data_IF_578210619954
#
_entry.id   IF_578210619954
#
_cell.length_a   1.000
_cell.length_b   1.000
_cell.length_c   1.000
_cell.angle_alpha   90.00
_cell.angle_beta   90.00
_cell.angle_gamma   90.00
#
_symmetry.space_group_name_H-M   'P 1'
#
loop_
_entity.id
_entity.type
_entity.pdbx_description
1 polymer ?
#
# COMPACT_ATOMS: atom_id res chain seq x y z
N UNK A 1 9.40 4.98 16.66
CA UNK A 1 9.62 5.68 15.37
C UNK A 1 8.02 5.27 15.55
N UNK A 2 6.91 5.78 14.64
CA UNK A 2 5.75 5.36 14.59
C UNK A 2 5.77 5.03 12.71
N UNK A 3 5.79 3.40 12.44
CA UNK A 3 5.56 2.70 10.97
C UNK A 3 4.97 3.28 10.00
N UNK A 4 5.54 3.48 8.60
CA UNK A 4 4.69 3.99 7.68
C UNK A 4 3.91 3.29 7.56
N UNK A 5 2.58 3.71 7.64
CA UNK A 5 1.76 2.19 6.83
C UNK A 5 1.46 2.22 5.43
N UNK A 6 1.85 0.64 4.97
CA UNK A 6 1.34 0.26 3.89
C UNK A 6 3.07 0.56 3.14
N UNK A 7 4.36 0.84 3.82
CA UNK A 7 5.39 0.81 3.17
C UNK A 7 5.78 0.66 2.11
N UNK A 8 5.77 -0.92 1.72
CA UNK A 8 5.88 -1.62 0.74
C UNK A 8 5.20 -1.20 -0.47
N UNK A 9 4.20 -1.47 -0.21
CA UNK A 9 3.25 -0.98 -1.88
C UNK A 9 3.23 1.06 -1.78
N UNK A 10 3.83 1.94 -1.14
CA UNK A 10 4.24 3.26 -1.34
C UNK A 10 5.80 2.93 -1.84
N UNK A 11 6.71 2.23 -1.65
CA UNK A 11 7.86 2.02 -1.77
C UNK A 11 7.64 1.87 -3.99
N UNK A 12 6.90 0.79 -4.15
CA UNK A 12 6.68 0.08 -5.65
C UNK A 12 6.00 1.28 -6.17
N UNK A 13 4.83 2.45 -5.59
CA UNK A 13 4.59 3.20 -6.57
C UNK A 13 5.02 4.57 -6.69
N UNK A 14 6.04 4.38 -5.80
CA UNK A 14 6.88 5.95 -5.76
C UNK A 14 8.19 5.67 -6.46
N UNK A 15 8.50 4.60 -6.70
CA UNK A 15 9.54 4.05 -7.40
C UNK A 15 9.12 3.54 -8.82
N UNK A 16 8.03 3.30 -9.06
CA UNK A 16 7.46 3.40 -10.22
C UNK A 16 7.16 4.47 -10.82
N UNK A 17 7.14 5.53 -9.92
CA UNK A 17 6.86 7.19 -10.28
C UNK A 17 8.01 7.70 -10.97
N UNK A 18 8.75 7.13 -10.14
CA UNK A 18 10.37 8.17 -10.41
C UNK A 18 11.13 8.16 -11.73
N UNK A 19 10.75 5.89 -11.91
CA UNK A 19 10.74 5.16 -13.16
C UNK A 19 10.63 5.62 -14.70
N UNK A 20 9.13 6.35 -14.44
CA UNK A 20 8.50 6.30 -15.56
C UNK A 20 8.52 8.22 -15.77
N UNK A 21 9.16 8.51 -14.91
CA UNK A 21 9.41 10.06 -15.33
C UNK A 21 10.73 10.00 -15.61
N UNK A 22 11.47 9.60 -15.24
CA UNK A 22 13.44 9.19 -15.35
C UNK A 22 14.04 10.16 -14.53
N UNK A 23 13.20 10.43 -13.49
CA UNK A 23 14.24 10.91 -12.17
C UNK A 23 15.25 10.72 -11.70
N UNK A 24 16.09 10.98 -11.51
CA UNK A 24 17.71 10.78 -10.68
C UNK A 24 16.78 10.41 -9.15
N UNK A 25 17.59 8.95 -8.75
CA UNK A 25 16.58 8.33 -7.56
C UNK A 25 17.56 9.39 -6.15
N UNK A 26 17.73 10.48 -6.04
CA UNK A 26 17.98 10.98 -4.97
C UNK A 26 17.51 11.20 -3.76
N UNK A 27 17.58 10.80 -2.52
CA UNK A 27 16.98 11.03 -1.09
C UNK A 27 15.68 12.48 -1.46
N UNK A 28 16.22 13.85 -1.75
CA UNK A 28 15.24 14.65 -2.25
C UNK A 28 14.55 14.25 -3.54
N UNK A 29 14.79 13.41 -4.15
CA UNK A 29 13.66 13.40 -5.46
C UNK A 29 12.43 11.89 -4.93
N UNK A 30 12.99 11.00 -4.05
CA UNK A 30 12.39 10.10 -3.68
C UNK A 30 11.08 10.64 -2.55
N UNK A 31 12.05 11.46 -1.63
CA UNK A 31 10.75 12.65 -0.40
C UNK A 31 9.72 13.05 -1.44
N UNK A 32 9.86 14.04 -2.23
CA UNK A 32 9.29 14.96 -3.66
C UNK A 32 7.94 14.00 -3.80
N UNK A 33 8.57 12.69 -4.82
CA UNK A 33 8.12 11.79 -5.13
C UNK A 33 6.91 10.89 -4.29
N UNK A 34 7.41 11.10 -3.25
CA UNK A 34 6.73 10.13 -2.33
C UNK A 34 5.59 11.18 -1.71
N UNK A 35 5.69 12.20 -1.52
CA UNK A 35 4.80 13.59 -0.50
C UNK A 35 3.63 13.79 -1.53
N UNK A 36 3.85 13.88 -2.81
CA UNK A 36 3.41 13.97 -3.65
C UNK A 36 1.75 13.41 -3.68
N UNK A 37 1.25 11.47 -3.64
CA UNK A 37 0.29 11.21 -2.97
C UNK A 37 0.13 10.71 -1.69
N UNK A 38 1.61 10.81 -0.56
CA UNK A 38 1.55 10.67 0.47
C UNK A 38 2.23 11.61 1.56
N UNK A 39 1.41 12.66 1.43
CA UNK A 39 2.01 13.63 2.37
C UNK A 39 1.84 13.80 3.72
N UNK A 40 0.85 12.65 4.09
CA UNK A 40 1.04 12.45 5.45
C UNK A 40 2.24 11.88 6.12
N UNK A 41 3.32 11.34 5.19
CA UNK A 41 4.63 10.71 5.83
C UNK A 41 5.51 11.71 5.54
N UNK A 42 5.55 12.67 5.23
CA UNK A 42 6.78 13.92 5.27
C UNK A 42 7.47 13.70 6.33
N UNK A 43 6.54 14.35 7.32
CA UNK A 43 7.61 14.83 8.71
C UNK A 43 8.36 13.32 8.97
N UNK A 44 7.75 12.32 8.80
CA UNK A 44 8.68 10.69 8.87
C UNK A 44 9.66 10.83 8.15
N UNK A 45 9.53 11.29 6.72
CA UNK A 45 10.36 10.84 5.95
C UNK A 45 11.89 11.79 6.01
N UNK A 46 11.46 13.34 6.08
CA UNK A 46 12.23 14.44 6.47
C UNK A 46 13.03 14.42 8.10
N UNK A 47 12.55 13.36 9.13
CA UNK A 47 13.28 12.73 10.27
C UNK A 47 13.64 11.27 10.36
N UNK A 48 13.47 10.92 9.14
CA UNK A 48 13.89 9.25 9.19
C UNK A 48 15.07 8.86 9.72
N UNK A 49 15.79 8.91 10.99
CA UNK A 49 16.97 8.67 10.97
C UNK A 49 18.03 7.30 10.58
N UNK A 50 17.27 6.52 9.46
CA UNK A 50 18.15 5.13 9.23
C UNK A 50 18.27 5.96 7.33
N UNK A 51 18.78 5.74 6.71
CA UNK A 51 19.41 5.47 5.37
C UNK A 51 18.32 4.57 4.75
N UNK A 52 18.19 3.39 5.18
CA UNK A 52 17.99 1.98 4.71
C UNK A 52 16.97 1.93 3.91
N UNK A 53 15.76 2.87 4.43
CA UNK A 53 14.55 3.44 2.83
C UNK A 53 15.09 3.63 1.50
N UNK A 54 15.88 5.07 1.49
CA UNK A 54 16.61 5.78 0.58
C UNK A 54 17.42 4.67 -0.07
N UNK A 55 18.24 3.91 0.79
CA UNK A 55 19.30 3.38 -0.03
C UNK A 55 18.28 2.04 -0.63
N UNK A 56 17.39 1.10 0.02
CA UNK A 56 16.57 -0.01 -0.65
C UNK A 56 16.27 0.96 -1.97
N UNK A 57 15.61 2.27 -1.97
CA UNK A 57 14.84 2.71 -2.80
C UNK A 57 15.77 2.75 -3.94
N UNK A 58 16.89 3.35 -3.90
CA UNK A 58 18.06 3.54 -4.95
C UNK A 58 18.15 2.60 -5.32
N UNK A 59 18.69 1.68 -4.85
CA UNK A 59 19.25 0.67 -5.41
C UNK A 59 18.23 0.02 -6.05
N UNK A 60 17.16 -0.38 -5.70
CA UNK A 60 15.74 -0.83 -6.58
C UNK A 60 15.60 -0.37 -7.99
N UNK A 61 15.77 1.40 -7.73
CA UNK A 61 14.98 2.16 -8.89
C UNK A 61 16.31 2.21 -9.67
N UNK A 62 17.53 1.51 -9.39
CA UNK A 62 18.40 1.51 -10.13
C UNK A 62 18.79 -0.15 -11.22
N UNK A 63 17.82 -0.98 -10.16
CA UNK A 63 18.24 -1.96 -11.13
C UNK A 63 17.23 -3.26 -11.27
N UNK A 64 16.08 -2.47 -11.70
CA UNK A 64 14.56 -2.60 -11.89
C UNK A 64 14.08 -1.59 -12.97
N UNK A 65 13.11 -2.33 -13.51
CA UNK A 65 11.98 -1.02 -14.66
C UNK A 65 10.70 -0.98 -14.10
N UNK A 66 10.13 -0.52 -15.30
CA UNK A 66 8.81 -0.41 -15.01
C UNK A 66 7.45 -1.48 -14.63
N UNK A 67 7.96 -2.73 -15.80
CA UNK A 67 7.46 -3.68 -15.81
C UNK A 67 7.76 -4.60 -14.48
N UNK A 68 8.78 -4.90 -14.31
CA UNK A 68 9.33 -5.46 -12.81
C UNK A 68 8.45 -4.72 -11.53
N UNK A 69 8.55 -3.51 -11.65
CA UNK A 69 7.76 -2.71 -10.62
C UNK A 69 5.94 -3.33 -10.67
N UNK A 70 5.38 -2.83 -11.39
CA UNK A 70 4.02 -3.19 -11.76
C UNK A 70 3.90 -4.55 -11.64
N UNK A 71 4.40 -5.59 -11.99
CA UNK A 71 4.54 -6.76 -11.56
C UNK A 71 4.33 -7.22 -9.92
N UNK A 72 5.76 -6.33 -9.37
CA UNK A 72 5.86 -6.43 -7.88
C UNK A 72 4.50 -6.58 -7.46
N UNK A 73 4.18 -4.80 -7.66
CA UNK A 73 2.29 -4.14 -7.16
C UNK A 73 1.41 -5.29 -7.36
N UNK A 74 1.07 -5.80 -7.99
CA UNK A 74 0.26 -6.70 -8.99
C UNK A 74 0.37 -7.85 -7.60
N UNK A 75 2.00 -8.82 -7.62
CA UNK A 75 1.91 -9.58 -6.33
C UNK A 75 1.70 -9.16 -5.27
N UNK A 76 2.01 -8.19 -4.62
CA UNK A 76 1.44 -7.65 -3.16
C UNK A 76 0.35 -7.70 -3.19
N UNK A 77 -0.55 -6.67 -4.19
CA UNK A 77 -2.10 -6.59 -3.59
C UNK A 77 -2.83 -7.72 -4.10
N UNK A 78 -2.47 -8.98 -4.82
CA UNK A 78 -3.31 -10.53 -5.04
C UNK A 78 -3.27 -11.13 -3.80
N UNK A 79 -1.70 -11.20 -2.74
CA UNK A 79 -1.47 -11.51 -1.77
C UNK A 79 -2.02 -10.59 -0.57
N UNK A 80 -2.33 -9.26 -0.24
CA UNK A 80 -3.55 -9.05 0.14
C UNK A 80 -4.93 -9.32 -0.25
N UNK A 81 -5.19 -9.34 -1.23
CA UNK A 81 -6.56 -9.95 -1.58
C UNK A 81 -6.68 -11.50 -1.09
N UNK A 82 -5.93 -12.40 -1.38
CA UNK A 82 -5.75 -13.47 -0.69
C UNK A 82 -5.80 -13.81 0.58
N UNK A 83 -5.08 -12.94 1.24
CA UNK A 83 -4.92 -12.91 2.82
C UNK A 83 -6.27 -12.82 3.32
N UNK A 84 -7.09 -11.42 2.98
CA UNK A 84 -8.54 -10.57 3.47
C UNK A 84 -9.52 -11.94 2.99
N UNK A 85 -9.16 -12.25 1.79
CA UNK A 85 -10.56 -13.73 0.82
C UNK A 85 -10.32 -14.87 2.25
N UNK A 86 -9.41 -15.37 2.58
CA UNK A 86 -9.01 -16.31 3.99
C UNK A 86 -9.43 -16.02 4.97
N UNK A 87 -9.35 -14.76 5.74
CA UNK A 87 -10.00 -14.23 7.05
C UNK A 87 -11.42 -13.72 6.86
N UNK A 88 -11.45 -13.71 5.66
CA UNK A 88 -13.27 -13.48 5.53
C UNK A 88 -13.93 -14.43 5.64
N UNK A 89 -13.31 -15.84 4.94
CA UNK A 89 -14.07 -16.96 4.78
C UNK A 89 -14.55 -17.26 6.28
N UNK A 90 -13.85 -17.55 6.66
CA UNK A 90 -14.22 -17.83 8.61
C UNK A 90 -15.30 -17.40 9.35
N UNK A 91 -15.86 -16.21 8.48
CA UNK A 91 -16.70 -15.48 9.44
C UNK A 91 -17.76 -15.11 7.98
N UNK A 92 -18.24 -15.80 6.90
CA UNK A 92 -18.64 -15.82 6.10
C UNK A 92 -18.58 -14.57 4.58
N UNK A 93 -17.08 -13.79 5.09
CA UNK A 93 -17.25 -12.89 3.75
C UNK A 93 -15.94 -13.10 2.82
N UNK A 94 -16.80 -12.82 1.38
CA UNK A 94 -15.80 -12.60 0.41
C UNK A 94 -15.10 -11.29 0.39
N UNK A 95 -13.45 -11.10 0.09
CA UNK A 95 -12.54 -10.02 -0.44
C UNK A 95 -12.43 -9.91 -1.84
N UNK A 96 -12.24 -8.68 -2.18
CA UNK A 96 -11.84 -8.81 -3.72
C UNK A 96 -11.80 -7.23 -3.88
N UNK A 97 -10.19 -6.91 -4.36
CA UNK A 97 -9.90 -5.67 -5.00
C UNK A 97 -10.71 -4.69 -5.55
N UNK A 98 -10.94 -3.29 -5.21
CA UNK A 98 -11.91 -2.86 -6.01
C UNK A 98 -11.38 -2.40 -7.24
N UNK A 99 -10.51 -1.94 -7.32
CA UNK A 99 -9.83 -1.53 -8.49
C UNK A 99 -8.55 -1.45 -8.13
N UNK A 100 -7.41 -1.75 -9.74
CA UNK A 100 -6.15 -1.30 -9.57
C UNK A 100 -5.40 0.00 -9.86
N UNK A 101 -5.63 1.10 -8.42
CA UNK A 101 -4.73 2.23 -8.67
C UNK A 101 -3.46 1.80 -9.10
N UNK A 102 -2.81 3.14 -10.15
CA UNK A 102 -1.51 3.07 -10.79
C UNK A 102 -0.97 3.62 -9.54
N UNK A 103 -1.19 4.86 -8.87
CA UNK A 103 -0.54 5.79 -8.44
C UNK A 103 -1.24 6.01 -6.96
N UNK A 104 -2.04 5.39 -6.21
CA UNK A 104 -2.59 5.25 -5.53
C UNK A 104 -2.48 3.44 -4.17
N UNK A 105 -2.78 3.86 -3.18
CA UNK A 105 -3.00 2.69 -2.05
C UNK A 105 -4.03 1.60 -2.88
N UNK A 106 -4.06 -0.11 -2.96
CA UNK A 106 -4.94 -0.40 -3.05
C UNK A 106 -6.19 -0.38 -2.29
N UNK A 107 -7.22 -0.48 -2.42
CA UNK A 107 -8.61 -0.47 -1.88
C UNK A 107 -9.18 -1.96 -2.27
N UNK A 108 -9.45 -2.17 -1.11
CA UNK A 108 -10.28 -3.71 -1.48
C UNK A 108 -11.72 -3.54 -0.59
N UNK A 109 -12.57 -4.28 -1.50
CA UNK A 109 -14.01 -4.24 -0.71
C UNK A 109 -14.19 -5.99 -0.06
N UNK A 110 -14.90 -5.44 1.24
CA UNK A 110 -15.31 -7.13 1.17
C UNK A 110 -16.70 -7.08 1.69
N UNK A 111 -17.17 -8.19 1.54
CA UNK A 111 -18.36 -8.79 0.56
C UNK A 111 -18.91 -9.89 1.32
N UNK A 112 -20.61 -10.19 2.20
CA UNK A 112 -21.42 -10.84 2.19
C UNK A 112 -21.99 -11.65 1.16
N UNK A 113 -22.06 -12.75 1.31
CA UNK A 113 -23.66 -13.77 0.26
C UNK A 113 -24.55 -12.29 -0.39
N UNK A 114 -25.07 -10.92 0.38
CA UNK A 114 -25.96 -10.17 -0.14
C UNK A 114 -25.24 -8.91 0.18
N UNK A 115 -24.65 -8.36 0.84
CA UNK A 115 -24.12 -7.05 1.14
C UNK A 115 -22.60 -6.76 0.32
N UNK A 116 -22.54 -5.39 -0.79
CA UNK A 116 -20.98 -4.94 -0.66
C UNK A 116 -20.31 -3.93 0.47
N UNK A 117 -19.88 -3.94 1.11
CA UNK A 117 -19.19 -3.39 2.07
C UNK A 117 -17.71 -2.62 1.74
N UNK A 118 -17.78 -1.21 1.77
CA UNK A 118 -16.49 -0.65 1.38
C UNK A 118 -15.79 -0.06 2.89
N UNK A 119 -14.44 -0.93 2.91
CA UNK A 119 -14.10 -0.52 3.99
C UNK A 119 -12.93 -1.63 4.89
N UNK A 120 -12.06 -1.46 5.75
CA UNK A 120 -11.49 -2.70 5.97
C UNK A 120 -11.60 -3.81 6.95
N UNK A 121 -11.10 -4.79 6.86
CA UNK A 121 -11.72 -6.10 7.63
C UNK A 121 -12.13 -5.20 9.33
N UNK A 122 -11.41 -4.58 9.98
CA UNK A 122 -11.86 -4.54 11.00
C UNK A 122 -12.60 -3.64 10.96
N UNK A 123 -13.16 -2.89 10.87
CA UNK A 123 -14.36 -1.80 10.15
C UNK A 123 -15.64 -2.76 9.95
N UNK A 124 -15.48 -3.69 9.28
CA UNK A 124 -16.42 -4.96 9.41
C UNK A 124 -16.59 -5.63 10.68
N UNK A 125 -15.58 -6.31 11.36
CA UNK A 125 -15.82 -6.87 12.90
C UNK A 125 -16.51 -6.13 13.69
N UNK A 126 -15.98 -4.71 13.48
CA UNK A 126 -16.74 -3.72 14.55
C UNK A 126 -18.27 -3.77 14.43
N UNK A 127 -18.80 -3.63 12.95
CA UNK A 127 -20.27 -3.79 12.64
C UNK A 127 -20.61 -4.96 12.74
N UNK A 128 -19.66 -5.95 12.61
CA UNK A 128 -20.94 -7.13 13.32
C UNK A 128 -20.73 -7.64 14.48
N UNK A 129 -20.28 -6.82 15.34
CA UNK A 129 -20.28 -7.19 16.88
C UNK A 129 -19.15 -8.12 17.36
N UNK A 130 -18.16 -8.74 16.43
CA UNK A 130 -17.33 -9.33 16.15
C UNK A 130 -16.16 -8.40 16.85
N UNK A 131 -15.51 -7.44 17.11
CA UNK A 131 -15.15 -6.27 17.56
C UNK A 131 -15.75 -5.27 18.34
N UNK A 132 -14.72 -4.85 19.43
CA UNK A 132 -15.78 -3.49 20.55
C UNK A 132 -15.74 -2.61 19.24
N UNK A 133 -16.69 -1.25 18.92
CA UNK A 133 -16.38 -0.46 18.61
C UNK A 133 -15.43 0.28 19.62
N UNK A 134 -14.68 0.99 18.90
CA UNK A 134 -13.68 2.06 19.74
C UNK A 134 -13.92 3.16 20.13
N UNK A 135 -14.26 3.41 21.23
CA UNK A 135 -15.23 4.87 21.67
C UNK A 135 -14.01 6.34 21.40
#
# INVERSE_FOLDING_TARGET
MKEIKNLQEKRLIVARHIMLERIEPTNGNIINAWCNPFSADKYKLDHAEGTELFDWMCKFISSNDVKSCNEQLERLRRKGERNLKSKGERVGYGAKLVKEPKDALATYNIFTKGKKYSGNYSSLCIRMGRLPKKG
#
